data_IF_035534941069
#
_entry.id   IF_035534941069
#
_cell.length_a   1.000
_cell.length_b   1.000
_cell.length_c   1.000
_cell.angle_alpha   90.00
_cell.angle_beta   90.00
_cell.angle_gamma   90.00
#
_symmetry.space_group_name_H-M   'P 1'
#
loop_
_entity.id
_entity.type
_entity.pdbx_description
1 polymer ?
#
# COMPACT_ATOMS: atom_id res chain seq x y z
N UNK A 1 0.80 9.12 -3.42
CA UNK A 1 2.03 8.68 -1.89
C UNK A 1 2.08 10.12 -1.05
N UNK A 2 2.45 10.85 -1.16
CA UNK A 2 2.62 12.20 -0.46
C UNK A 2 1.16 12.32 0.49
N UNK A 3 -0.20 12.42 -0.48
CA UNK A 3 -1.04 12.46 0.09
C UNK A 3 -1.73 11.45 0.78
N UNK A 4 -1.81 10.49 0.55
CA UNK A 4 -1.82 9.29 1.15
C UNK A 4 -1.37 8.87 2.73
N UNK A 5 -0.06 9.31 2.73
CA UNK A 5 0.70 9.03 3.80
C UNK A 5 -0.21 10.44 4.80
N UNK A 6 -0.34 11.66 4.47
CA UNK A 6 -0.99 12.78 5.06
C UNK A 6 -1.90 12.26 5.41
N UNK A 7 -3.50 11.75 4.87
CA UNK A 7 -4.38 11.15 5.63
C UNK A 7 -4.44 10.13 6.27
N UNK A 8 -3.86 9.20 6.48
CA UNK A 8 -3.27 7.74 7.17
C UNK A 8 -3.58 7.98 9.05
N UNK A 9 -4.43 7.46 9.26
CA UNK A 9 -4.21 7.68 10.89
C UNK A 9 -3.12 7.03 11.74
N UNK A 10 -2.42 7.45 12.64
CA UNK A 10 -0.90 7.08 12.82
C UNK A 10 -1.36 5.73 13.91
N UNK A 11 -2.12 6.29 15.08
CA UNK A 11 -2.16 5.02 15.85
C UNK A 11 -2.45 3.94 15.59
N UNK A 12 -3.56 3.64 14.70
CA UNK A 12 -4.09 2.42 14.30
C UNK A 12 -3.31 1.77 12.58
N UNK A 13 -2.42 2.51 12.20
CA UNK A 13 -1.40 2.11 11.75
C UNK A 13 0.19 1.73 12.57
N UNK A 14 0.57 2.12 13.30
CA UNK A 14 1.37 1.73 14.31
C UNK A 14 1.00 0.15 14.99
N UNK A 15 -0.32 0.29 15.76
CA UNK A 15 -0.83 -1.18 16.26
C UNK A 15 -0.99 -2.41 15.49
N UNK A 16 -1.33 -2.09 13.82
CA UNK A 16 -1.25 -3.09 12.80
C UNK A 16 -0.36 -3.12 11.76
N UNK A 17 1.05 -2.36 12.34
CA UNK A 17 1.74 -1.95 11.05
C UNK A 17 2.87 -3.32 10.61
N UNK A 18 2.78 -4.12 11.10
CA UNK A 18 3.34 -6.06 11.32
C UNK A 18 2.48 -6.66 10.14
N UNK A 19 1.21 -6.28 10.37
CA UNK A 19 0.44 -7.41 9.72
C UNK A 19 0.03 -6.28 8.14
N UNK A 20 0.18 -5.36 8.22
CA UNK A 20 0.08 -4.24 6.75
C UNK A 20 1.29 -4.59 5.98
N UNK A 21 2.78 -4.81 6.72
CA UNK A 21 3.52 -4.88 5.76
C UNK A 21 4.06 -6.44 5.18
N UNK A 22 3.32 -7.35 6.32
CA UNK A 22 2.92 -8.45 6.03
C UNK A 22 2.17 -9.18 4.51
N UNK A 23 0.65 -7.95 4.41
CA UNK A 23 0.09 -8.54 3.54
C UNK A 23 0.80 -7.69 1.91
N UNK A 24 1.30 -6.71 2.41
CA UNK A 24 1.67 -6.19 1.48
C UNK A 24 3.19 -6.78 0.76
N UNK A 25 3.99 -7.33 1.51
CA UNK A 25 5.45 -7.41 1.07
C UNK A 25 5.32 -9.32 0.63
N UNK A 26 4.94 -10.19 1.35
CA UNK A 26 4.26 -11.31 0.82
C UNK A 26 3.44 -11.06 -0.05
N UNK A 27 2.00 -10.39 -0.04
CA UNK A 27 1.45 -10.39 -1.31
C UNK A 27 1.82 -10.11 -2.69
N UNK A 28 2.39 -8.72 -2.88
CA UNK A 28 2.88 -8.91 -3.83
C UNK A 28 4.13 -9.77 -4.37
N UNK A 29 4.85 -10.15 -3.26
CA UNK A 29 6.14 -10.94 -4.22
C UNK A 29 5.79 -12.54 -4.58
N UNK A 30 4.53 -13.27 -3.72
CA UNK A 30 4.14 -14.39 -3.96
C UNK A 30 2.92 -14.28 -5.36
N UNK A 31 2.08 -13.15 -5.07
CA UNK A 31 1.17 -13.35 -6.53
C UNK A 31 2.43 -12.93 -7.88
N UNK A 32 3.30 -12.19 -7.88
CA UNK A 32 4.09 -11.88 -8.79
C UNK A 32 4.40 -13.10 -9.41
N UNK A 33 5.16 -14.15 -8.60
CA UNK A 33 5.65 -15.17 -8.60
C UNK A 33 4.47 -16.07 -9.21
N UNK A 34 3.22 -15.93 -8.73
CA UNK A 34 2.24 -16.81 -9.33
C UNK A 34 1.67 -16.52 -10.32
N UNK A 35 1.66 -15.29 -10.60
CA UNK A 35 1.38 -14.77 -11.95
C UNK A 35 2.60 -15.14 -12.97
N UNK A 36 3.44 -15.37 -12.74
CA UNK A 36 4.96 -15.33 -13.57
C UNK A 36 4.67 -16.97 -13.83
N UNK A 37 4.87 -17.61 -12.87
CA UNK A 37 4.91 -19.02 -12.87
C UNK A 37 3.80 -19.84 -13.83
N UNK A 38 2.38 -19.24 -13.83
CA UNK A 38 1.68 -19.75 -14.92
C UNK A 38 1.55 -19.56 -16.43
N UNK A 39 1.73 -17.81 -16.48
CA UNK A 39 2.03 -17.16 -17.63
C UNK A 39 3.19 -18.00 -18.55
N UNK A 40 4.04 -18.20 -17.80
CA UNK A 40 5.48 -18.89 -18.35
C UNK A 40 5.57 -20.69 -18.55
N UNK A 41 4.26 -20.61 -17.63
CA UNK A 41 3.88 -22.84 -18.13
C UNK A 41 3.19 -22.43 -19.40
N UNK A 42 2.34 -21.40 -19.68
CA UNK A 42 1.17 -21.17 -20.82
C UNK A 42 2.53 -21.20 -22.18
N UNK A 43 3.20 -20.04 -22.04
CA UNK A 43 3.95 -19.69 -22.62
C UNK A 43 5.04 -20.74 -23.55
N UNK A 44 5.42 -22.15 -22.43
CA UNK A 44 6.17 -22.97 -22.91
C UNK A 44 4.67 -24.02 -24.06
N UNK A 45 3.71 -24.02 -23.35
CA UNK A 45 3.15 -24.84 -24.46
C UNK A 45 2.55 -23.79 -25.82
N UNK A 46 2.85 -22.72 -26.28
CA UNK A 46 3.06 -22.01 -27.43
C UNK A 46 1.17 -21.33 -27.21
N UNK A 47 0.92 -21.05 -26.04
CA UNK A 47 -0.42 -20.71 -26.35
C UNK A 47 0.00 -19.03 -26.86
N UNK A 48 0.81 -18.61 -26.82
CA UNK A 48 0.96 -17.08 -26.82
C UNK A 48 1.77 -16.68 -28.28
N UNK A 49 1.87 -15.49 -28.63
CA UNK A 49 1.99 -15.40 -30.14
C UNK A 49 3.41 -14.60 -30.09
N UNK A 50 3.89 -14.06 -29.01
CA UNK A 50 5.57 -13.96 -28.66
C UNK A 50 6.41 -14.38 -27.79
N UNK A 51 7.14 -15.07 -28.06
CA UNK A 51 8.27 -15.80 -26.97
C UNK A 51 8.67 -14.72 -26.06
N UNK A 52 9.19 -15.18 -24.82
CA UNK A 52 9.75 -14.38 -23.70
C UNK A 52 10.41 -15.23 -22.71
N UNK A 53 11.01 -14.39 -21.88
CA UNK A 53 12.11 -15.44 -21.05
C UNK A 53 11.17 -15.46 -19.98
N UNK A 54 12.17 -15.91 -18.59
CA UNK A 54 11.46 -16.30 -17.12
C UNK A 54 11.34 -14.56 -17.05
N UNK A 55 12.75 -13.79 -16.87
CA UNK A 55 12.80 -12.83 -16.32
C UNK A 55 12.37 -11.84 -17.20
N UNK A 56 11.73 -11.78 -17.97
CA UNK A 56 11.04 -10.98 -19.50
C UNK A 56 9.49 -10.65 -18.39
N UNK A 57 9.07 -12.22 -17.88
CA UNK A 57 7.55 -12.16 -18.01
C UNK A 57 7.78 -12.01 -16.08
N UNK A 58 8.55 -12.23 -15.39
CA UNK A 58 8.90 -11.48 -13.99
C UNK A 58 8.72 -9.84 -14.21
N UNK A 59 9.35 -9.10 -15.10
CA UNK A 59 9.47 -8.05 -15.11
C UNK A 59 8.33 -7.30 -15.28
N UNK A 60 7.38 -8.28 -16.03
CA UNK A 60 5.84 -7.87 -16.13
C UNK A 60 4.86 -8.16 -15.00
N UNK A 61 4.85 -9.37 -14.16
CA UNK A 61 4.34 -9.60 -13.27
C UNK A 61 4.42 -8.92 -12.07
N UNK A 62 5.71 -8.07 -12.00
CA UNK A 62 5.98 -7.39 -10.36
C UNK A 62 4.49 -6.05 -10.64
N UNK A 63 5.08 -4.90 -11.97
CA UNK A 63 4.03 -4.33 -11.99
C UNK A 63 2.67 -4.34 -11.42
N UNK A 64 2.33 -5.57 -12.12
CA UNK A 64 0.94 -6.25 -12.07
C UNK A 64 0.20 -6.22 -10.62
N UNK A 65 1.26 -6.90 -10.32
CA UNK A 65 0.87 -7.42 -8.84
C UNK A 65 0.64 -6.21 -7.81
N UNK A 66 1.26 -5.03 -8.05
CA UNK A 66 0.85 -3.58 -7.49
C UNK A 66 -0.84 -3.76 -7.24
N UNK A 67 -1.59 -3.09 -6.36
CA UNK A 67 -2.71 -2.61 -5.86
C UNK A 67 -3.00 -1.24 -5.41
N UNK A 68 -3.68 -0.45 -6.23
CA UNK A 68 -3.97 0.99 -5.92
C UNK A 68 -5.42 0.91 -4.59
N UNK A 69 -5.72 1.98 -4.08
CA UNK A 69 -6.69 1.66 -3.12
C UNK A 69 -8.03 2.89 -3.68
N UNK A 70 -6.70 3.60 -4.29
CA UNK A 70 -8.14 5.05 -4.24
C UNK A 70 -9.36 5.18 -4.94
N UNK A 71 -9.69 4.14 -5.33
CA UNK A 71 -11.50 4.17 -5.34
C UNK A 71 -11.94 3.35 -4.41
N UNK A 72 -11.39 2.61 -3.95
CA UNK A 72 -12.07 2.01 -3.05
C UNK A 72 -12.05 2.68 -2.05
N UNK A 73 -10.97 3.45 -1.50
CA UNK A 73 -11.36 4.44 0.10
C UNK A 73 -11.92 5.22 -0.11
N UNK A 74 -12.39 5.89 -1.41
CA UNK A 74 -13.17 6.93 -1.57
C UNK A 74 -14.91 6.69 -1.38
N UNK A 75 -14.91 5.35 -1.70
CA UNK A 75 -16.25 4.26 -1.39
C UNK A 75 -16.36 4.18 0.02
N UNK A 76 -15.03 3.54 0.41
CA UNK A 76 -15.08 3.81 2.39
C UNK A 76 -15.35 4.56 3.44
N UNK A 77 -14.84 5.84 2.58
CA UNK A 77 -14.75 7.30 3.71
C UNK A 77 -16.76 7.26 3.56
N UNK A 78 -16.87 7.02 2.08
CA UNK A 78 -18.84 7.67 1.89
C UNK A 78 -19.73 6.50 2.82
N UNK A 79 -18.80 5.34 3.30
CA UNK A 79 -19.53 4.10 3.80
C UNK A 79 -19.47 4.18 5.41
N UNK A 80 -18.41 4.56 5.78
CA UNK A 80 -17.48 5.17 6.85
C UNK A 80 -17.30 3.50 7.18
N UNK A 81 -16.99 2.64 6.83
CA UNK A 81 -15.82 1.09 6.95
C UNK A 81 -15.27 0.91 8.55
N UNK A 82 -15.31 0.26 9.21
CA UNK A 82 -14.32 -0.29 10.06
C UNK A 82 -12.77 0.30 9.90
N UNK A 83 -12.60 1.06 10.79
CA UNK A 83 -10.78 1.61 10.90
C UNK A 83 -9.74 0.85 10.86
N UNK A 84 -10.15 -0.95 10.87
CA UNK A 84 -9.54 -1.74 10.85
C UNK A 84 -9.11 -2.27 9.31
N UNK A 85 -10.49 -2.55 8.89
CA UNK A 85 -9.97 -2.69 7.15
C UNK A 85 -9.84 -1.94 6.53
N UNK A 86 -9.84 -0.79 6.95
CA UNK A 86 -9.71 0.51 6.18
C UNK A 86 -7.49 0.75 6.07
N UNK A 87 -7.27 0.69 7.64
CA UNK A 87 -5.94 0.68 7.63
C UNK A 87 -5.30 -0.33 6.52
N UNK A 88 -5.68 -1.58 6.69
CA UNK A 88 -5.36 -2.75 5.81
C UNK A 88 -5.17 -2.55 4.33
N UNK A 89 -6.27 -2.29 3.79
CA UNK A 89 -6.72 -2.26 2.71
C UNK A 89 -5.33 -0.49 1.51
N UNK A 90 -5.56 0.58 2.78
CA UNK A 90 -4.79 1.53 2.39
C UNK A 90 -3.32 1.21 2.80
N UNK A 91 -2.82 0.68 3.62
CA UNK A 91 -1.27 0.26 4.11
C UNK A 91 -0.81 -0.64 3.16
N UNK A 92 -1.35 -2.01 2.71
CA UNK A 92 -1.31 -2.70 1.73
C UNK A 92 -0.83 -2.09 0.71
N UNK A 93 -1.70 -1.48 -0.18
CA UNK A 93 -1.45 -0.75 -0.95
C UNK A 93 -0.33 0.90 -1.19
N UNK A 94 0.17 1.14 -0.12
CA UNK A 94 0.78 2.30 -0.19
C UNK A 94 2.18 1.50 -0.15
N UNK A 95 2.31 0.51 0.90
CA UNK A 95 3.77 -0.59 0.95
C UNK A 95 4.07 -1.50 -0.53
N UNK A 96 3.26 -1.68 -0.84
CA UNK A 96 3.47 -2.52 -2.27
C UNK A 96 3.50 -2.22 -3.30
N UNK A 97 3.41 -0.70 -3.70
CA UNK A 97 4.08 0.06 -4.89
C UNK A 97 5.52 0.32 -4.82
N UNK A 98 6.15 0.10 -2.87
CA UNK A 98 7.40 0.52 -3.12
C UNK A 98 8.17 -1.00 -3.30
N UNK A 99 7.40 -2.15 -2.45
CA UNK A 99 7.98 -3.61 -2.82
C UNK A 99 8.22 -3.26 -4.51
N UNK A 100 7.00 -3.63 -5.33
CA UNK A 100 6.88 -3.73 -7.10
C UNK A 100 7.79 -2.78 -7.18
N UNK A 101 8.69 -1.82 -7.53
CA UNK A 101 9.28 -1.13 -7.85
C UNK A 101 10.70 -1.48 -7.81
N UNK A 102 10.66 -2.11 -6.52
CA UNK A 102 12.33 -2.87 -6.18
C UNK A 102 11.89 -4.29 -7.00
N UNK A 103 11.32 -4.70 -6.46
CA UNK A 103 11.01 -6.07 -7.68
C UNK A 103 11.53 -5.97 -9.55
N UNK A 104 11.08 -4.72 -9.90
CA UNK A 104 10.88 -4.24 -10.98
C UNK A 104 12.27 -3.73 -11.27
N UNK A 105 13.13 -3.30 -10.73
CA UNK A 105 14.35 -2.95 -10.86
C UNK A 105 15.21 -4.11 -10.78
N UNK A 106 15.30 -4.85 -10.17
CA UNK A 106 16.17 -6.00 -9.60
C UNK A 106 15.46 -6.75 -10.89
N UNK A 107 14.82 -7.33 -11.27
CA UNK A 107 14.40 -8.45 -12.47
C UNK A 107 14.94 -7.38 -13.66
N UNK A 108 15.22 -5.68 -14.12
CA UNK A 108 15.54 -4.52 -14.79
C UNK A 108 16.91 -5.64 -14.93
N UNK A 109 17.86 -5.59 -13.93
CA UNK A 109 18.81 -6.15 -13.72
C UNK A 109 19.54 -7.40 -13.93
N UNK A 110 18.72 -8.49 -14.18
CA UNK A 110 18.81 -9.49 -14.26
C UNK A 110 18.60 -9.79 -16.34
N UNK A 111 17.73 -8.88 -16.62
CA UNK A 111 17.63 -9.10 -17.66
C UNK A 111 18.79 -7.94 -18.57
N UNK A 112 19.35 -7.15 -17.65
CA UNK A 112 20.63 -6.62 -18.56
C UNK A 112 21.95 -7.53 -18.41
N UNK A 113 22.41 -8.05 -17.49
CA UNK A 113 23.18 -9.44 -17.65
C UNK A 113 23.17 -10.21 -18.69
N UNK A 114 21.73 -10.57 -18.94
CA UNK A 114 21.76 -11.61 -19.88
C UNK A 114 21.73 -13.31 -19.45
N UNK A 115 20.71 -14.54 -19.77
CA UNK A 115 20.95 -15.46 -19.75
C UNK A 115 21.76 -16.46 -19.81
N UNK A 116 23.03 -16.34 -20.58
CA UNK A 116 23.79 -16.83 -20.96
C UNK A 116 25.07 -16.56 -19.94
N UNK A 117 25.04 -15.73 -18.89
CA UNK A 117 26.22 -15.13 -18.15
C UNK A 117 25.37 -15.09 -16.79
N UNK A 118 24.50 -16.33 -16.65
CA UNK A 118 24.27 -16.26 -15.18
C UNK A 118 24.39 -16.99 -14.41
N UNK A 119 25.51 -16.82 -13.54
CA UNK A 119 26.35 -17.93 -12.92
C UNK A 119 25.54 -18.08 -11.42
N UNK A 120 25.78 -18.83 -10.78
CA UNK A 120 25.17 -19.28 -9.12
C UNK A 120 25.61 -17.85 -8.42
N UNK A 121 26.84 -17.35 -8.62
CA UNK A 121 27.01 -16.29 -7.42
C UNK A 121 26.20 -14.74 -8.10
N UNK A 122 25.40 -14.95 -9.41
CA UNK A 122 24.23 -13.42 -10.05
C UNK A 122 23.61 -13.51 -9.26
N UNK A 123 22.48 -15.22 -8.62
CA UNK A 123 21.43 -15.05 -8.10
C UNK A 123 21.52 -14.20 -6.54
N UNK A 124 22.91 -14.72 -6.14
CA UNK A 124 23.21 -14.45 -4.37
C UNK A 124 23.42 -13.05 -4.13
N UNK A 125 24.18 -12.67 -5.41
CA UNK A 125 24.63 -11.10 -5.87
C UNK A 125 23.26 -10.53 -5.88
N UNK A 126 22.32 -10.69 -6.90
CA UNK A 126 21.23 -9.80 -7.37
C UNK A 126 19.89 -9.85 -5.92
N UNK A 127 20.01 -11.37 -5.76
CA UNK A 127 19.43 -11.79 -4.01
C UNK A 127 19.56 -10.47 -3.04
N UNK A 128 20.76 -10.69 -2.96
CA UNK A 128 21.75 -9.40 -1.81
C UNK A 128 21.44 -8.37 -2.43
N UNK A 129 21.23 -7.56 -3.54
CA UNK A 129 20.71 -6.49 -3.93
C UNK A 129 19.17 -6.57 -3.63
N UNK A 130 18.83 -7.82 -3.63
CA UNK A 130 17.22 -6.69 -3.22
C UNK A 130 16.90 -6.98 -1.79
N UNK A 131 18.02 -7.49 -1.10
CA UNK A 131 17.48 -7.02 0.47
C UNK A 131 18.30 -5.77 0.53
N UNK A 132 19.75 -5.09 0.10
CA UNK A 132 20.04 -4.01 0.31
C UNK A 132 19.16 -2.69 -0.78
N UNK A 133 18.90 -2.90 -1.71
CA UNK A 133 18.23 -2.06 -2.33
C UNK A 133 16.48 -2.05 -1.79
N UNK A 134 16.30 -3.30 -0.88
CA UNK A 134 15.05 -2.82 0.01
C UNK A 134 15.54 -2.93 1.02
N UNK A 135 16.58 -2.35 2.12
CA UNK A 135 17.17 -1.61 2.80
C UNK A 135 17.42 -0.31 2.72
N UNK A 136 17.92 -0.17 1.64
CA UNK A 136 18.09 1.37 0.95
C UNK A 136 16.40 1.61 1.15
N UNK A 137 15.36 1.32 0.53
CA UNK A 137 14.39 1.87 0.66
C UNK A 137 13.24 2.21 1.67
N UNK A 138 13.76 0.94 3.25
CA UNK A 138 13.28 1.27 4.30
C UNK A 138 14.24 2.63 4.95
N UNK A 139 15.63 2.80 4.48
CA UNK A 139 16.48 3.90 5.50
C UNK A 139 16.03 4.91 4.53
N UNK A 140 16.09 5.06 2.83
CA UNK A 140 16.39 5.88 2.06
C UNK A 140 15.43 5.89 1.15
N UNK A 141 14.57 5.09 0.56
CA UNK A 141 13.82 5.25 -0.78
C UNK A 141 12.95 6.59 -0.53
N UNK A 142 13.15 7.14 -2.00
CA UNK A 142 12.28 8.64 -1.75
C UNK A 142 10.69 8.27 -1.84
N UNK A 143 10.45 7.06 -1.90
CA UNK A 143 8.97 6.67 -2.17
C UNK A 143 8.83 6.44 -0.50
N UNK A 144 9.04 5.50 0.05
CA UNK A 144 9.16 5.56 1.25
C UNK A 144 9.00 7.15 2.25
N UNK A 145 10.23 7.78 1.81
CA UNK A 145 10.16 8.74 2.37
C UNK A 145 9.41 9.76 2.43
N UNK A 146 8.54 10.37 1.31
CA UNK A 146 7.81 10.90 0.93
C UNK A 146 6.27 10.34 2.05
N UNK A 147 6.21 9.47 1.62
CA UNK A 147 5.06 8.16 3.05
C UNK A 147 5.47 9.12 4.02
N UNK A 148 6.52 8.56 4.73
CA UNK A 148 6.56 8.94 6.36
C UNK A 148 6.65 10.33 5.99
N UNK A 149 6.92 11.35 5.37
CA UNK A 149 6.69 12.68 5.42
C UNK A 149 5.45 13.27 5.19
N UNK A 150 4.55 12.69 4.67
CA UNK A 150 3.10 12.97 4.72
C UNK A 150 2.36 12.72 5.78
N UNK A 151 2.62 11.36 6.68
CA UNK A 151 2.09 10.55 8.00
C UNK A 151 2.65 11.56 9.28
N UNK A 152 4.05 11.96 9.11
CA UNK A 152 4.79 13.44 10.36
C UNK A 152 3.67 14.19 9.77
N UNK A 153 3.74 15.24 8.58
CA UNK A 153 3.40 16.49 8.56
C UNK A 153 2.06 16.97 8.74
N UNK A 154 1.11 16.01 9.08
CA UNK A 154 -0.02 16.46 9.16
C UNK A 154 -0.53 16.59 10.98
N UNK A 155 0.72 16.53 11.51
CA UNK A 155 1.02 16.46 13.14
C UNK A 155 1.39 17.69 13.53
N UNK A 156 2.53 17.97 12.92
CA UNK A 156 2.44 19.24 12.70
C UNK A 156 1.60 20.52 12.43
N UNK A 157 1.54 20.43 10.69
CA UNK A 157 0.42 21.36 10.62
C UNK A 157 -0.70 21.88 11.28
N UNK A 158 -1.18 20.57 12.11
CA UNK A 158 -1.99 20.60 13.19
C UNK A 158 -1.85 21.48 14.22
N UNK A 159 0.01 21.48 14.46
CA UNK A 159 -0.01 22.09 15.52
C UNK A 159 0.35 23.79 15.52
N UNK A 160 0.63 24.24 14.14
CA UNK A 160 1.20 25.11 13.66
C UNK A 160 0.30 26.34 13.29
N UNK A 161 -1.30 25.51 12.41
CA UNK A 161 -1.70 26.81 11.54
C UNK A 161 -3.10 26.38 11.81
N UNK A 162 -3.98 27.91 11.86
CA UNK A 162 -4.99 27.88 11.10
C UNK A 162 -6.32 26.90 11.14
N UNK A 163 -7.21 27.06 11.93
CA UNK A 163 -8.80 25.68 11.55
C UNK A 163 -8.55 25.99 9.85
N UNK A 164 -9.00 26.99 9.28
CA UNK A 164 -8.96 27.38 8.01
C UNK A 164 -8.17 27.26 7.39
N UNK A 165 -6.38 27.62 7.55
CA UNK A 165 -5.90 27.46 6.15
C UNK A 165 -5.57 25.52 6.31
N UNK A 166 -5.35 24.96 7.77
CA UNK A 166 -5.51 23.46 7.64
C UNK A 166 -6.30 22.69 6.36
N UNK A 167 -7.99 23.25 6.58
CA UNK A 167 -8.98 22.94 5.94
C UNK A 167 -8.08 23.19 3.88
N UNK A 168 -7.63 24.23 3.97
CA UNK A 168 -7.12 24.79 2.85
C UNK A 168 -6.45 23.70 2.17
N UNK A 169 -5.05 23.77 3.39
CA UNK A 169 -3.90 22.62 2.74
C UNK A 169 -4.07 21.08 2.60
N UNK A 170 -5.23 20.72 3.29
CA UNK A 170 -6.09 19.70 2.94
C UNK A 170 -6.84 19.64 1.82
N UNK A 171 -7.00 20.23 1.37
CA UNK A 171 -8.06 20.50 0.03
C UNK A 171 -6.56 21.07 -1.02
N UNK A 172 -5.80 21.11 -1.23
CA UNK A 172 -4.83 21.84 -1.65
C UNK A 172 -3.66 20.31 -1.87
N UNK A 173 -3.79 19.52 -0.99
CA UNK A 173 -3.05 18.35 -1.19
C UNK A 173 -3.90 16.89 -2.10
N UNK A 174 -5.17 17.12 -1.56
CA UNK A 174 -5.97 16.25 -2.76
C UNK A 174 -6.12 16.89 -3.70
N UNK A 175 -6.49 18.41 -4.58
CA UNK A 175 -6.31 19.11 -5.71
C UNK A 175 -5.22 18.58 -6.23
N UNK A 176 -3.93 18.71 -6.06
CA UNK A 176 -2.72 18.10 -6.76
C UNK A 176 -2.75 16.43 -6.94
N UNK A 177 -2.79 15.72 -5.74
CA UNK A 177 -3.10 14.19 -6.42
C UNK A 177 -4.08 13.84 -6.97
N UNK A 178 -5.17 14.37 -7.24
CA UNK A 178 -5.94 14.44 -7.92
C UNK A 178 -5.79 14.88 -9.41
N UNK A 179 -5.27 15.74 -9.95
CA UNK A 179 -4.32 16.20 -10.80
C UNK A 179 -3.75 15.31 -11.46
N UNK A 180 -2.31 14.52 -10.47
CA UNK A 180 -1.48 13.88 -11.05
C UNK A 180 -2.60 12.54 -11.24
N UNK A 181 -3.37 12.14 -10.91
CA UNK A 181 -3.63 10.74 -11.19
C UNK A 181 -4.77 10.81 -12.40
N UNK A 182 -5.67 11.98 -12.73
CA UNK A 182 -5.92 12.25 -13.81
C UNK A 182 -5.22 12.26 -14.85
N UNK A 183 -3.56 12.57 -14.63
CA UNK A 183 -3.08 13.01 -15.90
C UNK A 183 -2.53 11.46 -16.08
N UNK A 184 -2.24 10.98 -15.13
CA UNK A 184 -1.81 9.18 -15.29
C UNK A 184 -2.67 8.51 -16.52
N UNK A 185 -4.33 8.57 -15.78
CA UNK A 185 -5.50 8.07 -16.63
C UNK A 185 -5.30 8.42 -18.19
N UNK A 186 -4.81 9.98 -18.44
CA UNK A 186 -4.98 10.50 -19.89
C UNK A 186 -3.71 9.43 -20.32
N UNK A 187 -2.74 9.58 -19.61
CA UNK A 187 -1.09 9.17 -20.72
C UNK A 187 -1.69 7.49 -21.01
N UNK A 188 -2.54 7.08 -19.86
CA UNK A 188 -3.00 5.41 -20.51
C UNK A 188 -3.15 5.76 -21.71
N UNK A 189 -4.74 6.21 -21.33
CA UNK A 189 -5.66 6.16 -23.04
C UNK A 189 -5.01 7.11 -23.82
N UNK A 190 -3.86 8.06 -23.98
CA UNK A 190 -3.04 8.22 -25.38
C UNK A 190 -2.29 7.11 -25.90
N UNK A 191 -1.74 6.28 -24.58
CA UNK A 191 -1.06 5.15 -25.16
C UNK A 191 -1.90 4.11 -25.96
N UNK A 192 -3.25 4.03 -25.23
CA UNK A 192 -4.06 2.97 -25.79
C UNK A 192 -4.51 3.47 -27.21
N UNK A 193 -4.34 4.31 -27.66
CA UNK A 193 -4.80 4.52 -28.86
C UNK A 193 -3.62 5.04 -30.02
N UNK A 194 -2.49 5.54 -30.30
CA UNK A 194 -1.50 5.81 -30.62
C UNK A 194 -0.08 4.61 -30.54
N UNK A 195 -0.27 4.16 -29.52
CA UNK A 195 0.69 2.64 -28.87
C UNK A 195 0.59 1.85 -30.09
N UNK A 196 1.76 1.51 -30.93
CA UNK A 196 2.18 0.41 -31.28
C UNK A 196 1.47 -1.12 -30.44
N UNK A 197 0.92 -1.54 -30.19
CA UNK A 197 -0.09 -2.62 -29.28
C UNK A 197 -0.11 -4.13 -30.13
N UNK A 198 0.57 -5.04 -29.22
CA UNK A 198 0.16 -6.39 -29.83
C UNK A 198 -0.99 -7.00 -28.84
N UNK A 199 -2.19 -6.67 -28.92
CA UNK A 199 -3.26 -7.47 -28.10
C UNK A 199 -3.48 -9.31 -29.01
N UNK A 200 -3.15 -9.95 -27.71
CA UNK A 200 -3.09 -10.72 -27.47
C UNK A 200 -3.91 -11.71 -26.72
N UNK A 201 -4.98 -11.81 -26.81
CA UNK A 201 -6.01 -12.06 -26.32
C UNK A 201 -6.03 -13.18 -25.16
N UNK A 202 -5.22 -14.14 -25.98
CA UNK A 202 -5.22 -15.11 -24.48
C UNK A 202 -4.03 -14.39 -23.74
N UNK A 203 -3.60 -14.18 -23.97
CA UNK A 203 -1.89 -13.74 -22.85
C UNK A 203 -3.09 -12.65 -22.19
N UNK A 204 -4.22 -11.49 -22.57
CA UNK A 204 -4.50 -10.71 -21.70
C UNK A 204 -5.99 -11.53 -20.74
N UNK A 205 -6.29 -12.28 -21.38
CA UNK A 205 -7.35 -13.26 -21.06
C UNK A 205 -7.12 -14.14 -19.54
N UNK A 206 -5.58 -14.73 -19.53
CA UNK A 206 -4.72 -15.53 -18.85
C UNK A 206 -4.50 -14.51 -17.66
N UNK A 207 -3.53 -13.60 -17.99
CA UNK A 207 -3.19 -12.35 -16.91
C UNK A 207 -4.28 -11.72 -16.02
N UNK A 208 -5.70 -11.51 -16.68
CA UNK A 208 -6.52 -10.92 -15.89
C UNK A 208 -7.20 -12.36 -14.70
N UNK A 209 -7.80 -13.60 -15.49
CA UNK A 209 -7.71 -14.54 -14.71
C UNK A 209 -6.63 -14.58 -13.42
N UNK A 210 -5.63 -14.76 -14.19
CA UNK A 210 -4.76 -15.02 -12.80
C UNK A 210 -4.95 -13.96 -11.69
N UNK A 211 -4.35 -12.59 -12.25
CA UNK A 211 -4.32 -11.92 -11.34
C UNK A 211 -5.58 -11.33 -10.45
N UNK A 212 -7.36 -12.01 -10.56
CA UNK A 212 -8.43 -12.10 -9.82
C UNK A 212 -7.86 -13.36 -8.37
N UNK A 213 -7.83 -14.73 -9.48
CA UNK A 213 -7.57 -15.58 -8.80
C UNK A 213 -6.60 -15.71 -7.30
N UNK A 214 -5.13 -15.44 -8.15
CA UNK A 214 -4.30 -15.39 -7.26
C UNK A 214 -4.15 -14.11 -5.56
N UNK A 215 -5.00 -13.15 -6.43
CA UNK A 215 -5.42 -12.28 -5.15
C UNK A 215 -6.05 -13.08 -4.35
N UNK A 216 -6.95 -13.63 -4.66
CA UNK A 216 -8.34 -14.35 -3.83
C UNK A 216 -7.49 -15.27 -3.02
N UNK A 217 -6.75 -15.99 -3.65
CA UNK A 217 -5.66 -17.18 -3.10
C UNK A 217 -4.81 -16.03 -1.83
N UNK A 218 -3.92 -15.61 -2.38
CA UNK A 218 -3.13 -14.75 -1.69
C UNK A 218 -3.18 -14.46 -0.21
N UNK A 219 -4.54 -14.08 -0.37
CA UNK A 219 -5.12 -12.63 0.66
C UNK A 219 -5.93 -14.46 1.77
N UNK A 220 -6.24 -15.30 0.91
CA UNK A 220 -6.93 -16.46 2.36
C UNK A 220 -5.75 -16.52 3.11
N UNK A 221 -4.93 -17.27 2.42
CA UNK A 221 -3.57 -17.34 2.72
C UNK A 221 -2.99 -16.73 4.29
N UNK A 222 -2.49 -15.40 3.48
CA UNK A 222 -1.97 -14.87 4.52
C UNK A 222 -3.04 -14.45 5.60
N UNK A 223 -4.09 -14.23 5.42
CA UNK A 223 -4.88 -13.84 6.63
C UNK A 223 -5.37 -15.10 7.52
N UNK A 224 -5.03 -16.31 6.96
CA UNK A 224 -5.01 -17.33 7.67
C UNK A 224 -3.75 -17.83 8.77
N UNK A 225 -2.88 -16.98 7.84
CA UNK A 225 -1.21 -16.96 8.61
C UNK A 225 -1.24 -16.10 10.04
N UNK A 226 -1.90 -14.77 9.80
CA UNK A 226 -1.65 -13.44 10.42
C UNK A 226 -3.00 -13.69 11.87
N UNK A 227 -3.99 -14.38 11.02
CA UNK A 227 -4.83 -15.00 12.04
C UNK A 227 -4.58 -15.26 13.81
N UNK A 228 -3.72 -16.20 13.63
CA UNK A 228 -3.20 -16.68 14.90
C UNK A 228 -2.31 -15.44 16.09
N UNK A 229 -1.92 -14.65 15.46
CA UNK A 229 -1.39 -13.50 15.79
C UNK A 229 -2.07 -12.01 16.29
N UNK A 230 -3.17 -12.36 15.91
CA UNK A 230 -3.96 -11.47 16.19
C UNK A 230 -5.20 -11.20 16.94
N UNK A 231 -5.26 -10.15 17.55
CA UNK A 231 -6.40 -9.72 18.60
C UNK A 231 -7.94 -9.50 17.89
N UNK A 232 -7.49 -8.86 16.68
CA UNK A 232 -8.26 -8.80 16.03
C UNK A 232 -8.38 -9.83 14.58
N UNK A 233 -9.14 -10.62 14.49
CA UNK A 233 -9.24 -11.37 13.48
C UNK A 233 -9.79 -11.07 12.44
N UNK A 234 -9.02 -11.42 11.16
CA UNK A 234 -9.45 -11.24 9.58
C UNK A 234 -11.08 -12.32 9.54
N UNK A 235 -12.55 -12.15 9.20
CA UNK A 235 -13.51 -12.18 8.96
C UNK A 235 -13.66 -13.05 7.82
N UNK A 236 -14.30 -13.89 7.48
CA UNK A 236 -14.80 -14.28 5.89
C UNK A 236 -14.98 -13.08 5.04
N UNK A 237 -15.74 -12.02 5.36
CA UNK A 237 -16.30 -11.40 4.69
C UNK A 237 -14.94 -10.19 4.90
N UNK A 238 -14.67 -9.93 5.78
CA UNK A 238 -13.78 -9.11 5.82
C UNK A 238 -12.17 -9.48 4.17
N UNK A 239 -12.21 -10.81 4.58
CA UNK A 239 -10.99 -11.25 3.30
C UNK A 239 -11.48 -11.23 1.99
N UNK A 240 -13.16 -11.63 1.89
CA UNK A 240 -13.52 -10.61 0.56
C UNK A 240 -13.42 -9.69 -0.01
N UNK A 241 -13.51 -8.69 1.17
CA UNK A 241 -13.67 -7.48 0.70
C UNK A 241 -12.03 -7.10 0.26
N UNK A 242 -11.00 -7.28 0.95
CA UNK A 242 -9.99 -7.17 0.87
C UNK A 242 -9.13 -7.57 -0.78
N UNK A 243 -9.40 -9.05 -1.17
CA UNK A 243 -9.10 -9.26 -2.14
C UNK A 243 -9.73 -8.68 -3.34
N UNK A 244 -11.27 -8.15 -3.22
CA UNK A 244 -12.09 -7.29 -4.26
C UNK A 244 -11.26 -5.89 -4.38
N UNK A 245 -10.77 -5.05 -2.90
CA UNK A 245 -10.00 -4.04 -2.92
C UNK A 245 -9.13 -3.92 -3.95
N UNK A 246 -8.60 -4.94 -4.86
CA UNK A 246 -6.89 -5.04 -4.78
C UNK A 246 -7.35 -4.25 -6.64
N UNK A 247 -7.47 -2.77 -6.67
CA UNK A 247 -7.59 -2.01 -8.28
C UNK A 247 -6.35 -2.47 -8.19
N UNK A 248 -5.71 -1.80 -9.55
CA UNK A 248 -4.32 -2.07 -10.57
C UNK A 248 -4.20 -0.24 -11.05
N UNK A 249 -3.55 0.37 -10.46
CA UNK A 249 -3.32 1.48 -10.72
C UNK A 249 -2.27 2.16 -11.54
N UNK A 250 -1.98 3.53 -12.15
CA UNK A 250 -1.17 4.66 -12.65
C UNK A 250 0.29 3.97 -12.27
N UNK A 251 1.02 3.44 -11.28
CA UNK A 251 2.61 3.15 -11.09
C UNK A 251 2.34 1.66 -12.01
N UNK A 252 1.49 0.68 -12.07
CA UNK A 252 1.81 0.05 -12.78
C UNK A 252 2.10 0.06 -14.47
N UNK A 253 1.03 0.99 -14.92
CA UNK A 253 1.65 1.14 -16.05
C UNK A 253 2.86 2.56 -16.49
N UNK A 254 3.10 3.31 -15.71
CA UNK A 254 3.92 3.31 -15.41
C UNK A 254 5.95 3.04 -15.55
N UNK A 255 5.59 1.80 -14.55
CA UNK A 255 7.09 0.59 -14.71
C UNK A 255 6.77 -0.09 -16.07
N UNK A 256 5.54 -0.40 -16.46
CA UNK A 256 5.42 -1.46 -17.73
C UNK A 256 6.21 -0.43 -19.20
N UNK A 257 5.48 1.05 -19.55
CA UNK A 257 5.96 1.96 -20.09
C UNK A 257 7.29 1.89 -20.23
N UNK A 258 8.12 1.93 -19.29
CA UNK A 258 9.15 2.30 -18.52
C UNK A 258 10.20 0.76 -19.02
N UNK A 259 9.92 -0.25 -19.57
CA UNK A 259 10.45 -1.41 -19.97
C UNK A 259 11.26 -0.97 -21.33
N UNK A 260 12.45 -1.51 -21.25
CA UNK A 260 13.26 -1.56 -22.42
C UNK A 260 12.58 -1.92 -23.29
N UNK A 261 12.76 -1.16 -25.12
CA UNK A 261 12.54 -1.61 -26.28
C UNK A 261 13.82 -2.63 -26.52
N UNK A 262 14.36 -3.25 -25.85
CA UNK A 262 15.21 -4.94 -26.02
C UNK A 262 14.09 -5.30 -25.99
N UNK A 263 13.45 -5.78 -25.31
CA UNK A 263 12.26 -6.80 -25.15
C UNK A 263 11.37 -6.61 -26.32
N UNK A 264 11.49 -7.56 -27.21
CA UNK A 264 10.56 -8.01 -28.10
C UNK A 264 8.52 -8.01 -27.71
N UNK A 265 8.42 -8.46 -26.47
CA UNK A 265 7.34 -8.58 -25.52
C UNK A 265 6.98 -7.41 -25.43
N UNK A 266 7.32 -6.20 -24.99
CA UNK A 266 7.36 -4.92 -24.64
C UNK A 266 5.69 -4.83 -25.01
N UNK A 267 5.29 -4.74 -26.29
CA UNK A 267 3.92 -4.17 -26.67
C UNK A 267 2.45 -5.18 -26.64
N UNK A 268 2.84 -6.38 -26.06
CA UNK A 268 2.14 -7.49 -25.92
C UNK A 268 1.49 -7.41 -24.27
N UNK A 269 3.13 -7.05 -23.24
CA UNK A 269 2.80 -6.69 -21.80
C UNK A 269 2.30 -5.14 -21.70
N UNK A 270 2.54 -4.49 -22.17
CA UNK A 270 1.61 -3.18 -22.19
C UNK A 270 -0.17 -3.27 -22.49
N UNK A 271 -0.16 -3.87 -23.43
CA UNK A 271 -1.44 -4.27 -23.81
C UNK A 271 -2.26 -4.94 -22.87
N UNK A 272 -1.57 -5.90 -22.27
CA UNK A 272 -2.20 -6.75 -21.12
C UNK A 272 -2.23 -6.19 -19.68
N UNK A 273 -0.84 -5.22 -19.36
CA UNK A 273 -1.33 -4.12 -18.23
C UNK A 273 -2.72 -3.25 -17.95
N UNK A 274 -2.59 -2.63 -19.28
CA UNK A 274 -3.24 -2.09 -20.00
C UNK A 274 -4.96 -2.36 -19.87
N UNK A 275 -5.17 -3.30 -20.48
CA UNK A 275 -6.46 -4.11 -20.29
C UNK A 275 -6.56 -4.40 -18.82
N UNK A 276 -6.14 -4.89 -17.81
CA UNK A 276 -6.02 -5.05 -16.75
C UNK A 276 -6.25 -4.05 -15.48
N UNK A 277 -5.58 -3.00 -15.58
CA UNK A 277 -6.09 -1.76 -15.26
C UNK A 277 -7.26 -1.15 -15.72
N UNK A 278 -7.97 -1.05 -17.05
CA UNK A 278 -9.41 -0.89 -17.24
C UNK A 278 -10.21 -2.01 -16.79
N UNK A 279 -9.78 -3.29 -16.98
CA UNK A 279 -10.83 -4.14 -15.73
C UNK A 279 -10.88 -3.55 -14.90
N UNK A 280 -9.75 -3.43 -14.35
CA UNK A 280 -10.17 -3.63 -12.41
C UNK A 280 -10.50 -2.18 -12.12
N UNK A 281 -10.40 -0.91 -12.48
CA UNK A 281 -11.10 0.38 -12.36
C UNK A 281 -12.45 0.58 -12.41
N UNK A 282 -12.70 -0.21 -14.10
CA UNK A 282 -13.87 0.11 -14.42
C UNK A 282 -14.89 -1.21 -13.78
N UNK A 283 -14.87 -2.39 -14.05
CA UNK A 283 -15.32 -3.04 -13.88
C UNK A 283 -15.37 -3.56 -12.08
N UNK A 284 -14.24 -3.61 -11.35
CA UNK A 284 -13.86 -3.80 -9.80
C UNK A 284 -14.64 -2.59 -9.30
N UNK A 285 -13.44 -1.82 -9.83
CA UNK A 285 -14.11 -0.09 -9.05
C UNK A 285 -15.35 0.20 -8.94
N UNK A 286 -16.28 0.14 -10.05
CA UNK A 286 -18.07 -0.15 -10.10
C UNK A 286 -18.58 -0.79 -9.07
N UNK A 287 -18.17 -2.11 -9.11
CA UNK A 287 -18.69 -3.13 -8.16
C UNK A 287 -18.16 -3.15 -6.87
N UNK A 288 -17.59 -2.42 -6.47
CA UNK A 288 -17.56 -2.40 -5.40
C UNK A 288 -18.23 -2.06 -3.97
N UNK A 289 -19.19 -0.42 -5.02
CA UNK A 289 -19.93 -0.32 -3.70
C UNK A 289 -21.05 -0.96 -3.47
N UNK A 290 -21.86 -1.81 -4.75
CA UNK A 290 -22.77 -3.17 -4.36
C UNK A 290 -22.04 -3.99 -3.50
N UNK A 291 -21.01 -4.03 -3.88
CA UNK A 291 -20.68 -5.54 -2.89
C UNK A 291 -20.70 -5.32 -1.54
N UNK A 292 -20.09 -4.33 -0.93
CA UNK A 292 -20.06 -3.89 0.45
C UNK A 292 -21.49 -3.56 0.97
N UNK A 293 -22.49 -2.90 -0.26
CA UNK A 293 -23.94 -2.71 0.94
C UNK A 293 -24.25 -4.59 0.80
N UNK A 294 -23.68 -5.22 -0.20
CA UNK A 294 -24.49 -6.32 0.06
C UNK A 294 -24.11 -7.72 1.22
N UNK A 295 -22.71 -7.17 1.46
CA UNK A 295 -22.06 -8.10 2.34
C UNK A 295 -22.29 -7.38 3.78
N UNK A 296 -23.18 -5.98 3.66
CA UNK A 296 -23.41 -5.37 5.30
C UNK A 296 -22.43 -5.22 6.34
N UNK A 297 -21.26 -4.58 5.18
CA UNK A 297 -20.13 -4.24 6.52
C UNK A 297 -20.11 -3.11 7.76
N UNK A 298 -19.29 -4.08 8.42
CA UNK A 298 -19.40 -3.58 10.24
C UNK A 298 -19.40 -1.70 9.41
N UNK A 299 -19.97 -0.73 10.24
CA UNK A 299 -19.61 0.53 10.19
C UNK A 299 -18.81 0.70 10.94
N UNK A 300 -17.95 2.15 11.05
CA UNK A 300 -17.22 2.19 12.14
C UNK A 300 -18.33 3.08 13.16
N UNK A 301 -18.54 3.16 14.00
CA UNK A 301 -19.62 3.24 15.18
C UNK A 301 -19.02 4.67 15.64
N UNK A 302 -19.91 5.71 15.39
CA UNK A 302 -19.01 7.70 15.32
C UNK A 302 -19.62 7.48 16.98
N UNK A 303 -19.74 7.10 17.61
CA UNK A 303 -20.13 6.83 19.38
C UNK A 303 -18.77 7.38 19.66
N UNK A 304 -18.63 8.39 20.13
CA UNK A 304 -17.46 8.75 20.80
C UNK A 304 -17.09 7.84 21.80
N UNK A 305 -16.07 7.11 21.78
CA UNK A 305 -15.37 6.88 22.77
C UNK A 305 -16.00 7.25 24.40
N UNK A 306 -16.78 6.58 25.45
CA UNK A 306 -17.16 7.49 26.93
C UNK A 306 -15.93 7.59 27.43
N UNK A 307 -16.03 8.96 28.26
CA UNK A 307 -14.41 9.09 29.01
C UNK A 307 -13.59 8.01 29.82
N UNK A 308 -14.89 7.19 30.51
CA UNK A 308 -14.91 5.91 31.31
C UNK A 308 -13.80 4.73 29.74
N UNK A 309 -14.49 4.62 28.89
CA UNK A 309 -14.19 3.49 28.22
C UNK A 309 -12.48 3.95 27.32
N UNK A 310 -12.91 5.46 27.35
CA UNK A 310 -11.01 5.87 26.86
C UNK A 310 -9.87 6.37 28.44
N UNK A 311 -10.46 6.27 29.77
CA UNK A 311 -9.57 6.25 30.31
C UNK A 311 -9.18 4.40 31.18
N UNK A 312 -9.93 4.02 30.63
CA UNK A 312 -9.87 2.38 31.05
C UNK A 312 -8.98 1.80 29.92
N UNK A 313 -8.87 2.12 28.73
CA UNK A 313 -8.24 1.95 27.42
C UNK A 313 -6.62 2.68 27.91
N UNK A 314 -6.56 3.57 28.53
CA UNK A 314 -5.47 4.28 29.16
C UNK A 314 -4.63 3.96 30.17
N UNK A 315 -5.45 3.49 31.15
CA UNK A 315 -4.29 3.07 31.84
C UNK A 315 -4.59 1.56 31.51
N UNK A 316 -4.77 0.58 30.90
CA UNK A 316 -4.48 -0.66 30.30
C UNK A 316 -3.22 -0.44 29.01
N UNK A 317 -3.35 0.27 28.68
CA UNK A 317 -1.96 0.91 28.03
C UNK A 317 -0.86 1.06 29.08
N UNK A 318 -0.91 2.55 29.93
CA UNK A 318 0.47 2.82 30.96
C UNK A 318 0.96 1.29 31.78
N UNK A 319 -0.28 0.25 32.17
CA UNK A 319 0.05 -1.00 32.87
C UNK A 319 0.40 -1.50 31.71
N UNK A 320 0.02 -2.27 30.56
CA UNK A 320 1.37 -2.47 30.09
C UNK A 320 2.70 -2.26 29.97
N UNK A 321 2.34 -0.87 29.45
CA UNK A 321 3.90 0.01 29.22
C UNK A 321 5.14 -0.20 30.40
N UNK A 322 4.29 -0.33 31.87
CA UNK A 322 5.08 -0.31 32.98
C UNK A 322 5.07 -1.86 32.85
N UNK A 323 4.54 -2.86 32.88
CA UNK A 323 4.77 -4.09 33.36
C UNK A 323 5.99 -4.52 32.01
N UNK A 324 6.13 -4.26 30.61
CA UNK A 324 6.98 -3.91 29.65
C UNK A 324 8.53 -3.58 29.84
N UNK A 325 8.51 -2.14 31.00
CA UNK A 325 9.36 -1.60 31.34
C UNK A 325 10.11 -2.61 32.87
N UNK A 326 9.50 -3.30 33.90
CA UNK A 326 9.56 -4.26 34.11
C UNK A 326 10.55 -5.50 34.01
N UNK A 327 9.75 -5.99 32.83
CA UNK A 327 9.99 -7.38 32.02
C UNK A 327 11.29 -7.84 31.41
N UNK A 328 11.11 -6.48 30.83
CA UNK A 328 12.58 -6.28 29.70
C UNK A 328 11.78 -6.95 27.99
N UNK A 329 10.81 -6.88 28.28
CA UNK A 329 10.34 -7.39 26.76
C UNK A 329 9.63 -6.11 26.04
N UNK A 330 10.28 -6.19 24.93
CA UNK A 330 9.39 -5.56 23.91
C UNK A 330 8.51 -5.53 23.00
N UNK A 331 7.28 -4.93 23.50
CA UNK A 331 6.38 -5.45 22.32
C UNK A 331 6.01 -4.40 21.42
N UNK A 332 4.78 -4.64 20.50
CA UNK A 332 4.29 -3.68 19.60
C UNK A 332 4.40 -2.59 19.80
N UNK A 333 3.61 -1.98 21.23
CA UNK A 333 4.02 -0.66 21.43
C UNK A 333 5.13 0.16 21.76
N UNK A 334 6.34 -0.80 21.68
CA UNK A 334 7.37 -0.14 22.38
C UNK A 334 7.81 0.56 20.77
N UNK A 335 8.03 0.17 19.70
CA UNK A 335 8.29 0.95 18.09
C UNK A 335 7.27 2.01 18.62
N UNK A 336 5.98 2.38 19.22
CA UNK A 336 5.46 3.47 19.26
C UNK A 336 5.77 4.62 20.15
N UNK A 337 6.01 4.09 20.92
CA UNK A 337 7.01 5.18 22.06
C UNK A 337 8.04 5.44 22.28
N UNK A 338 8.91 4.59 21.38
CA UNK A 338 10.50 5.26 20.84
C UNK A 338 10.20 6.79 19.63
N UNK A 339 9.28 6.07 19.13
CA UNK A 339 8.70 7.04 17.88
C UNK A 339 8.11 8.29 18.58
N UNK A 340 7.12 8.24 19.50
CA UNK A 340 6.34 9.30 20.40
C UNK A 340 7.61 9.91 20.93
N UNK A 341 8.55 9.61 22.24
CA UNK A 341 9.82 10.16 22.59
C UNK A 341 10.71 10.53 22.05
N UNK A 342 11.08 10.02 20.80
CA UNK A 342 11.50 10.95 19.16
C UNK A 342 11.14 11.96 18.80
N UNK A 343 10.06 11.89 18.72
CA UNK A 343 9.22 12.84 17.96
C UNK A 343 8.73 14.15 19.47
N UNK A 344 8.55 13.79 20.50
CA UNK A 344 8.01 14.73 21.51
C UNK A 344 9.74 15.24 21.99
N UNK A 345 10.93 14.42 21.83
CA UNK A 345 12.28 15.24 22.10
C UNK A 345 12.97 16.37 21.14
N UNK A 346 12.72 16.01 19.68
CA UNK A 346 13.36 15.69 18.90
C UNK A 346 12.79 17.14 17.89
N UNK A 347 11.76 16.51 17.87
CA UNK A 347 10.65 16.93 16.40
C UNK A 347 10.14 17.93 16.73
N UNK A 348 9.13 17.66 17.79
CA UNK A 348 8.36 18.33 18.91
C UNK A 348 8.91 20.43 18.64
N UNK A 349 9.85 20.22 19.60
CA UNK A 349 10.49 21.70 19.80
C UNK A 349 10.83 22.19 18.35
N UNK A 350 11.44 21.50 17.21
CA UNK A 350 11.83 22.30 16.03
C UNK A 350 11.01 22.34 15.11
N UNK A 351 10.12 22.04 15.22
CA UNK A 351 9.24 21.67 14.26
C UNK A 351 7.72 22.66 14.42
N UNK A 352 7.60 22.79 15.73
CA UNK A 352 6.56 23.94 16.23
C UNK A 352 6.71 25.32 16.62
N UNK A 353 6.06 26.04 16.11
CA UNK A 353 6.00 27.72 16.81
C UNK A 353 5.81 27.97 17.84
N UNK A 354 4.96 27.24 18.99
CA UNK A 354 4.33 27.44 19.84
C UNK A 354 5.23 27.08 20.71
N UNK A 355 5.99 27.93 21.87
CA UNK A 355 6.60 27.69 22.92
C UNK A 355 5.96 28.34 23.96
N UNK A 356 3.81 27.82 24.17
CA UNK A 356 3.50 28.13 25.55
C UNK A 356 3.70 26.53 25.88
N UNK A 357 4.97 27.08 27.07
CA UNK A 357 4.86 26.51 28.43
C UNK A 357 4.10 25.66 28.70
N UNK A 358 4.04 24.01 28.34
CA UNK A 358 3.78 23.04 29.46
C UNK A 358 3.45 21.72 28.18
N UNK A 359 4.39 21.12 28.36
CA UNK A 359 4.13 20.15 27.85
C UNK A 359 2.78 19.19 27.85
N UNK A 360 2.59 19.03 29.22
CA UNK A 360 1.23 18.57 29.60
C UNK A 360 -0.14 19.68 29.59
N UNK A 361 0.17 20.84 29.54
CA UNK A 361 -0.85 21.69 28.90
C UNK A 361 -1.42 21.42 27.54
N UNK A 362 -0.59 21.79 26.89
CA UNK A 362 -0.88 21.56 25.36
C UNK A 362 -1.57 19.95 24.70
N UNK A 363 -0.59 18.60 25.48
CA UNK A 363 -1.72 17.54 26.06
C UNK A 363 -2.77 17.73 26.35
N UNK A 364 -3.36 18.27 27.34
CA UNK A 364 -4.35 18.49 28.40
C UNK A 364 -5.28 19.19 26.98
N UNK A 365 -4.78 20.44 26.44
CA UNK A 365 -5.82 21.31 25.69
C UNK A 365 -5.68 20.76 24.74
N UNK A 366 -5.12 19.48 23.71
CA UNK A 366 -5.48 19.22 22.82
C UNK A 366 -6.44 17.91 22.97
N UNK A 367 -6.34 17.35 24.44
CA UNK A 367 -7.21 16.35 24.75
C UNK A 367 -8.84 17.06 25.05
N UNK A 368 -9.32 18.05 25.47
CA UNK A 368 -9.77 19.13 25.70
C UNK A 368 -10.92 19.33 24.65
N UNK A 369 -9.83 19.60 23.84
CA UNK A 369 -10.73 20.31 22.48
C UNK A 369 -11.28 19.11 21.58
N UNK A 370 -10.85 18.51 21.37
CA UNK A 370 -11.53 16.65 21.00
C UNK A 370 -12.63 16.50 21.34
N UNK A 371 -12.91 16.41 22.75
CA UNK A 371 -13.81 16.56 23.76
C UNK A 371 -15.31 17.37 23.43
N UNK A 372 -15.04 18.69 22.94
CA UNK A 372 -15.76 19.48 22.78
C UNK A 372 -15.99 20.34 21.47
N UNK A 373 -15.74 19.62 20.61
CA UNK A 373 -15.53 19.94 19.02
C UNK A 373 -16.36 19.13 18.73
N UNK A 374 -17.64 18.97 18.11
CA UNK A 374 -18.93 18.58 17.28
C UNK A 374 -18.29 17.68 16.48
#
# INVERSE_FOLDING_TARGET
>A
MFEAGYFMPNRQLFDNFGSVIFLAAVGTISNAIAICATLYYLGQLNFFSIPFSLFEILLFAAPISAVDPVAVIAVFEEIHVNDFLFIHVFGESLFNDSITVVLYIMFLKFIALGENNIHWYHYFAVGGSFFLIAGELFGMSSIFAIVVCGILMKDYIKANVSNETRIFTKQAVKAFAQCTENLAFFLLGITSIIGNLHWDFAFIGFSLACCLCYRIIAIIIQCSILNPFKKQKFCFIEQIILSFSGLRGAIAYGLAASMPDTIKAKPMFLASCMACIFFSVFIQGIAIRPLLNFLKVERKNMEAQTIAEYLNNRVADLTMDGIESVAGISDKNSLRQKFESFNTNYLVPFLTVSKENNPNAILLKRKYQNVFVY
#
